data_IF_916861669366
#
_entry.id   IF_916861669366
#
_cell.length_a   1.000
_cell.length_b   1.000
_cell.length_c   1.000
_cell.angle_alpha   90.00
_cell.angle_beta   90.00
_cell.angle_gamma   90.00
#
_symmetry.space_group_name_H-M   'P 1'
#
loop_
_entity.id
_entity.type
_entity.pdbx_description
1 polymer ?
#
# COMPACT_ATOMS: atom_id res chain seq x y z
N UNK A 1 -17.68 1.04 -2.16
CA UNK A 1 -17.05 0.62 -0.34
C UNK A 1 -18.45 0.34 0.80
N UNK A 2 -19.26 1.49 0.39
CA UNK A 2 -20.65 1.38 1.41
C UNK A 2 -21.26 -0.20 1.31
N UNK A 3 -21.79 -0.76 0.17
CA UNK A 3 -22.58 -2.07 -0.13
C UNK A 3 -21.18 -3.10 0.72
N UNK A 4 -20.02 -3.10 0.99
CA UNK A 4 -18.96 -4.14 1.61
C UNK A 4 -19.52 -4.26 2.85
N UNK A 5 -20.14 -5.61 3.61
CA UNK A 5 -20.39 -6.26 4.71
C UNK A 5 -19.16 -6.83 5.23
N UNK A 6 -17.81 -7.56 4.49
CA UNK A 6 -17.26 -8.44 5.46
C UNK A 6 -15.68 -7.08 4.87
N UNK A 7 -14.65 -7.17 6.18
CA UNK A 7 -13.63 -6.51 5.78
C UNK A 7 -12.79 -7.67 5.85
N UNK A 8 -11.37 -7.93 5.06
CA UNK A 8 -10.95 -8.88 4.88
C UNK A 8 -9.62 -9.24 5.64
N UNK A 9 -9.02 -8.29 5.78
CA UNK A 9 -7.73 -7.83 6.10
C UNK A 9 -7.97 -6.07 6.29
N UNK A 10 -6.92 -5.50 7.17
CA UNK A 10 -6.54 -3.91 7.07
C UNK A 10 -5.01 -4.07 7.99
N UNK A 11 -4.32 -2.80 7.38
CA UNK A 11 -3.00 -2.44 8.26
C UNK A 11 -2.07 -1.68 7.94
N UNK A 12 -1.31 -0.66 8.29
CA UNK A 12 -0.21 0.07 7.69
C UNK A 12 0.67 -0.99 6.79
N UNK A 13 1.13 -0.27 5.77
CA UNK A 13 2.27 -0.68 5.03
C UNK A 13 2.58 0.88 4.50
N UNK A 14 3.70 0.49 3.92
CA UNK A 14 4.83 2.03 3.28
C UNK A 14 4.46 2.24 1.98
N UNK A 15 4.76 2.47 1.60
CA UNK A 15 4.65 3.25 -0.46
C UNK A 15 6.20 3.27 -0.53
N UNK A 16 6.42 3.22 -2.11
CA UNK A 16 7.71 3.56 -2.42
C UNK A 16 8.10 4.69 -1.72
N UNK A 17 7.54 5.31 -1.70
CA UNK A 17 8.38 7.09 -1.45
C UNK A 17 8.50 7.56 0.01
N UNK A 18 8.07 6.36 1.12
CA UNK A 18 8.06 5.54 2.45
C UNK A 18 7.16 6.53 2.98
N UNK A 19 6.29 7.15 2.30
CA UNK A 19 4.92 7.44 2.93
C UNK A 19 4.12 6.11 3.80
N UNK A 20 3.37 6.37 4.96
CA UNK A 20 2.30 5.18 5.62
C UNK A 20 1.41 5.67 4.96
N UNK A 21 0.85 4.42 4.56
CA UNK A 21 -0.55 4.11 4.07
C UNK A 21 -1.24 3.23 4.68
N UNK A 22 -2.61 3.73 5.57
CA UNK A 22 -3.37 2.28 5.79
C UNK A 22 -4.02 1.80 4.52
N UNK A 23 -4.00 0.85 4.68
CA UNK A 23 -4.77 0.04 4.02
C UNK A 23 -6.35 -1.10 4.11
N UNK A 24 -7.49 -1.05 3.40
CA UNK A 24 -8.51 -1.72 4.03
C UNK A 24 -8.53 -2.54 2.97
N UNK A 25 -8.73 -4.08 2.90
CA UNK A 25 -9.42 -4.98 2.18
C UNK A 25 -10.17 -5.32 2.33
N UNK A 26 -11.82 -5.26 1.99
CA UNK A 26 -12.63 -5.67 1.40
C UNK A 26 -13.05 -6.63 0.79
N UNK A 27 -14.38 -7.65 1.20
CA UNK A 27 -14.30 -8.55 0.03
C UNK A 27 -14.22 -8.74 -1.50
N UNK A 28 -14.96 -6.97 -1.84
CA UNK A 28 -14.46 -6.59 -3.20
C UNK A 28 -14.25 -5.27 -3.46
N UNK A 29 -13.33 -5.02 -2.79
CA UNK A 29 -12.41 -3.79 -3.06
C UNK A 29 -11.55 -3.05 -2.40
N UNK A 30 -10.11 -3.13 -2.74
CA UNK A 30 -9.03 -2.43 -1.66
C UNK A 30 -8.77 -0.93 -1.84
N UNK A 31 -8.62 -0.31 -0.81
CA UNK A 31 -9.03 0.43 -0.64
C UNK A 31 -7.57 1.44 0.50
N UNK A 32 -6.71 2.49 -0.29
CA UNK A 32 -5.55 2.37 0.10
C UNK A 32 -5.95 4.10 0.90
N UNK A 33 -5.47 4.42 2.31
CA UNK A 33 -6.04 5.55 2.89
C UNK A 33 -4.63 5.93 3.17
N UNK A 34 -4.51 7.26 3.60
CA UNK A 34 -3.94 8.57 4.84
C UNK A 34 -4.33 8.36 5.61
N UNK A 35 -4.15 8.00 6.99
CA UNK A 35 -4.45 8.21 8.44
C UNK A 35 -4.18 10.07 8.64
N UNK A 36 -5.51 10.37 8.95
CA UNK A 36 -5.65 11.55 9.10
C UNK A 36 -6.34 11.89 10.19
N UNK A 37 -5.73 12.96 11.40
CA UNK A 37 -6.34 13.49 12.65
C UNK A 37 -6.85 15.01 12.50
N UNK A 38 -8.40 14.79 12.73
CA UNK A 38 -9.17 16.28 12.38
C UNK A 38 -10.05 16.27 13.59
N UNK A 39 -10.04 17.36 14.10
CA UNK A 39 -10.76 18.19 15.21
C UNK A 39 -10.92 16.32 16.27
N UNK A 40 -9.50 16.15 16.70
CA UNK A 40 -9.38 14.97 17.52
C UNK A 40 -10.21 13.64 17.37
N UNK A 41 -10.56 13.93 16.01
CA UNK A 41 -10.90 12.27 15.44
C UNK A 41 -10.15 11.32 14.44
N UNK A 42 -9.66 10.54 14.61
CA UNK A 42 -9.25 9.81 13.79
C UNK A 42 -9.64 9.38 12.19
N UNK A 43 -9.41 9.57 11.50
CA UNK A 43 -9.85 9.13 9.91
C UNK A 43 -8.74 8.67 8.88
N UNK A 44 -9.45 7.95 8.02
CA UNK A 44 -8.62 7.65 6.86
C UNK A 44 -9.05 8.36 5.38
N UNK A 45 -8.25 9.06 5.02
CA UNK A 45 -8.06 9.32 3.66
C UNK A 45 -7.87 9.12 2.47
N UNK A 46 -8.93 8.76 1.55
CA UNK A 46 -9.06 7.83 0.51
C UNK A 46 -7.20 8.60 -0.47
N UNK A 47 -6.55 7.67 -0.59
CA UNK A 47 -5.43 7.63 -1.18
C UNK A 47 -5.51 7.31 -2.55
N UNK A 48 -5.46 7.58 -3.60
CA UNK A 48 -6.07 7.59 -4.91
C UNK A 48 -7.21 6.69 -5.14
N UNK A 49 -7.64 5.89 -6.68
CA UNK A 49 -8.84 5.61 -6.41
C UNK A 49 -8.88 4.19 -6.18
N UNK A 50 -9.69 3.74 -5.54
CA UNK A 50 -10.12 2.27 -4.65
C UNK A 50 -10.26 0.89 -5.94
N UNK A 51 -9.25 0.43 -5.29
CA UNK A 51 -9.33 -0.96 -6.85
C UNK A 51 -10.49 -1.64 -6.54
N UNK A 52 -11.20 -2.51 -7.35
CA UNK A 52 -12.06 -3.46 -7.04
C UNK A 52 -11.49 -4.68 -7.50
N UNK A 53 -11.54 -5.58 -6.64
CA UNK A 53 -10.96 -6.97 -6.44
C UNK A 53 -10.70 -7.53 -7.41
N UNK A 54 -11.92 -7.75 -8.04
CA UNK A 54 -11.87 -8.18 -9.86
C UNK A 54 -11.21 -7.61 -10.82
N UNK A 55 -10.68 -6.29 -10.60
CA UNK A 55 -10.13 -5.49 -11.49
C UNK A 55 -7.86 -5.23 -10.62
N UNK A 56 -8.28 -6.03 -9.47
CA UNK A 56 -7.00 -6.02 -8.68
C UNK A 56 -5.75 -7.41 -9.24
N UNK A 57 -4.77 -6.84 -9.46
CA UNK A 57 -3.59 -7.56 -9.81
C UNK A 57 -2.39 -7.62 -8.82
N UNK A 58 -2.02 -8.44 -7.84
CA UNK A 58 -1.15 -8.51 -7.14
C UNK A 58 -0.01 -9.40 -7.46
N UNK A 59 1.16 -8.19 -7.47
CA UNK A 59 2.15 -8.91 -7.90
C UNK A 59 3.31 -8.78 -6.87
N UNK A 60 4.06 -9.99 -6.51
CA UNK A 60 5.20 -10.36 -5.93
C UNK A 60 6.41 -10.12 -6.10
N UNK A 61 6.73 -9.34 -5.05
CA UNK A 61 8.53 -8.32 -5.47
C UNK A 61 9.81 -9.26 -4.78
N UNK A 62 10.84 -9.35 -5.14
CA UNK A 62 11.87 -9.87 -4.44
C UNK A 62 12.43 -8.98 -3.80
N UNK A 63 13.03 -9.76 -2.70
CA UNK A 63 13.00 -8.14 -1.72
C UNK A 63 14.78 -7.51 -2.32
N UNK A 64 14.70 -6.21 -2.68
CA UNK A 64 15.60 -5.64 -3.65
C UNK A 64 15.80 -5.17 -4.95
N UNK A 65 14.19 -5.58 -5.51
CA UNK A 65 13.54 -5.60 -6.61
C UNK A 65 13.96 -3.91 -7.10
N UNK A 66 12.79 -3.45 -5.51
CA UNK A 66 12.51 -2.00 -6.16
C UNK A 66 13.64 -1.12 -4.79
N UNK A 67 13.84 -0.35 -5.31
CA UNK A 67 14.77 0.91 -4.30
C UNK A 67 13.44 1.85 -3.54
N UNK A 68 13.13 1.78 -2.45
CA UNK A 68 12.23 2.29 -1.55
C UNK A 68 13.24 3.48 -1.07
N UNK A 69 12.60 5.24 -1.60
CA UNK A 69 13.25 6.14 -1.13
C UNK A 69 12.69 7.58 -1.41
N UNK A 70 12.21 8.53 -0.73
CA UNK A 70 11.96 9.83 -0.53
C UNK A 70 13.45 10.99 -0.71
N UNK A 71 13.16 11.89 -1.00
CA UNK A 71 14.11 12.89 -1.70
C UNK A 71 14.88 13.54 -0.84
N UNK A 72 16.44 13.40 -0.40
CA UNK A 72 16.89 13.73 0.93
C UNK A 72 17.02 13.00 1.84
N UNK A 73 17.59 12.01 2.09
CA UNK A 73 18.88 12.05 3.07
C UNK A 73 20.10 11.20 2.47
N UNK A 74 20.63 12.18 2.08
CA UNK A 74 22.23 11.15 1.28
C UNK A 74 23.21 10.97 2.75
N UNK A 75 24.09 10.41 2.26
CA UNK A 75 25.22 9.69 2.97
C UNK A 75 25.17 8.90 4.51
N UNK A 76 26.12 7.64 4.11
CA UNK A 76 25.90 6.54 5.59
C UNK A 76 24.43 6.00 6.53
N UNK A 77 24.57 4.70 5.90
CA UNK A 77 23.59 4.29 6.24
C UNK A 77 22.75 3.42 5.08
N UNK A 78 23.09 2.00 5.17
CA UNK A 78 22.98 1.23 4.17
C UNK A 78 21.87 0.98 3.38
N UNK A 79 21.79 0.96 1.74
CA UNK A 79 21.25 0.94 1.05
C UNK A 79 19.89 -0.30 1.22
N UNK A 80 19.57 -0.62 2.51
CA UNK A 80 18.54 -1.74 2.84
C UNK A 80 17.87 -1.73 1.41
N UNK A 81 17.67 -2.89 0.74
CA UNK A 81 17.14 -3.22 -0.51
C UNK A 81 16.03 -3.48 0.34
N UNK A 82 14.84 -2.92 -0.07
CA UNK A 82 13.43 -3.33 0.52
C UNK A 82 12.87 -4.62 -0.03
N UNK A 83 12.77 -5.25 1.64
CA UNK A 83 12.01 -6.56 1.96
C UNK A 83 11.05 -6.30 2.25
N UNK A 84 10.36 -7.46 2.02
CA UNK A 84 8.82 -8.03 2.18
C UNK A 84 7.64 -6.81 1.59
N UNK A 85 8.70 -6.98 0.17
CA UNK A 85 7.47 -6.22 -0.89
C UNK A 85 6.83 -6.56 -1.60
N UNK A 86 5.55 -5.86 -2.06
CA UNK A 86 4.74 -6.35 -3.25
C UNK A 86 4.42 -4.80 -4.18
N UNK A 87 3.49 -5.53 -4.82
CA UNK A 87 3.01 -4.33 -6.12
C UNK A 87 1.04 -4.87 -5.82
N UNK A 88 0.78 -3.81 -5.76
CA UNK A 88 -0.88 -4.01 -6.65
C UNK A 88 -1.26 -2.94 -7.51
N UNK A 89 -1.78 -3.28 -8.72
CA UNK A 89 -2.10 -2.34 -9.72
C UNK A 89 -3.87 -2.79 -9.81
N UNK A 90 -4.11 -1.61 -11.33
CA UNK A 90 -5.48 -2.23 -11.91
C UNK A 90 -4.96 -3.13 -12.69
N UNK A 91 -5.71 -4.24 -12.80
CA UNK A 91 -5.55 -5.42 -14.29
C UNK A 91 -5.15 -4.87 -15.37
N UNK A 92 -6.00 -3.79 -16.16
CA UNK A 92 -5.51 -2.57 -17.16
C UNK A 92 -4.61 -2.07 -16.73
N UNK A 93 -3.71 -2.10 -17.55
CA UNK A 93 -2.39 -0.61 -17.64
C UNK A 93 -2.69 0.38 -18.18
N UNK A 94 -3.67 0.84 -18.67
CA UNK A 94 -4.17 1.82 -19.29
C UNK A 94 -4.73 2.81 -18.66
N UNK A 95 -5.67 2.57 -17.17
CA UNK A 95 -6.81 2.34 -16.41
C UNK A 95 -6.20 2.68 -15.10
N UNK A 96 -5.37 2.31 -14.92
CA UNK A 96 -5.14 2.72 -13.20
C UNK A 96 -3.62 2.98 -12.36
N UNK A 97 -3.32 3.44 -11.46
CA UNK A 97 -2.27 3.49 -10.54
C UNK A 97 -1.46 2.15 -9.99
N UNK A 98 -0.34 2.34 -9.87
CA UNK A 98 0.30 1.21 -9.47
C UNK A 98 0.64 1.62 -8.20
N UNK A 99 0.82 0.47 -7.09
CA UNK A 99 1.45 0.70 -5.96
C UNK A 99 2.58 0.00 -5.21
N UNK A 100 3.86 0.32 -5.00
CA UNK A 100 4.51 -1.04 -4.46
C UNK A 100 4.38 -0.42 -2.77
N UNK A 101 3.94 -1.31 -2.18
CA UNK A 101 4.08 -1.64 -0.52
C UNK A 101 4.84 -2.23 -0.19
N UNK A 102 5.26 -2.30 1.38
CA UNK A 102 6.31 -2.88 2.14
C UNK A 102 5.78 -3.01 3.09
N UNK A 103 5.57 -4.44 3.37
CA UNK A 103 5.30 -4.95 4.81
C UNK A 103 6.25 -4.51 6.11
N UNK A 104 6.05 -4.49 7.51
CA UNK A 104 6.92 -4.32 8.49
C UNK A 104 7.66 -5.80 8.57
N UNK A 105 7.30 -6.73 8.41
CA UNK A 105 7.98 -8.21 8.12
C UNK A 105 7.28 -9.20 7.33
N UNK A 106 7.89 -10.21 6.83
CA UNK A 106 7.13 -11.80 6.28
C UNK A 106 6.48 -12.10 6.64
N UNK A 107 5.65 -12.14 8.45
CA UNK A 107 4.15 -12.71 8.91
C UNK A 107 3.19 -11.65 8.19
N UNK A 108 3.69 -10.87 8.10
CA UNK A 108 2.59 -9.53 7.65
C UNK A 108 2.43 -9.92 5.74
N UNK A 109 3.31 -10.13 5.40
CA UNK A 109 3.54 -10.38 3.78
C UNK A 109 2.22 -11.34 3.39
N UNK A 110 2.22 -12.55 4.09
CA UNK A 110 1.20 -13.89 3.71
C UNK A 110 -0.11 -13.55 3.81
#
# INVERSE_FOLDING_TARGET
IEASKVLLCHGELKNKNGHKLYIFLFQEILVLTRPVMRNERHSYQVYRQPIPVQDLVLEDLQDGDVKMGGSFRGAFGNSDKAKNIFRVRFRDSSSGQSHTLQANDIFHKQ
#
